data_IF_432571874623
#
_entry.id   IF_432571874623
#
_cell.length_a   1.000
_cell.length_b   1.000
_cell.length_c   1.000
_cell.angle_alpha   90.00
_cell.angle_beta   90.00
_cell.angle_gamma   90.00
#
_symmetry.space_group_name_H-M   'P 1'
#
loop_
_entity.id
_entity.type
_entity.pdbx_description
1 polymer ?
#
# COMPACT_ATOMS: atom_id res chain seq x y z
N UNK A 1 -23.09 -34.53 -51.27
CA UNK A 1 -22.07 -33.16 -50.89
C UNK A 1 -22.92 -32.23 -49.93
N UNK A 2 -22.76 -31.35 -48.89
CA UNK A 2 -21.59 -31.63 -48.03
C UNK A 2 -21.95 -31.25 -46.95
N UNK A 3 -21.10 -31.67 -45.50
CA UNK A 3 -21.69 -31.93 -44.28
C UNK A 3 -20.84 -30.64 -43.38
N UNK A 4 -21.78 -30.25 -42.73
CA UNK A 4 -21.89 -28.83 -41.82
C UNK A 4 -21.23 -29.62 -40.74
N UNK A 5 -20.15 -29.74 -40.04
CA UNK A 5 -19.83 -29.90 -38.79
C UNK A 5 -18.86 -29.41 -38.44
N UNK A 6 -18.33 -28.78 -38.07
CA UNK A 6 -16.87 -28.25 -37.05
C UNK A 6 -17.15 -26.68 -36.79
N UNK A 7 -18.05 -26.34 -35.56
CA UNK A 7 -17.95 -24.81 -34.81
C UNK A 7 -18.61 -25.05 -33.19
N UNK A 8 -18.22 -25.89 -32.89
CA UNK A 8 -18.85 -26.59 -31.22
C UNK A 8 -17.60 -26.36 -30.72
N UNK A 9 -16.93 -26.34 -30.21
CA UNK A 9 -15.12 -26.75 -29.55
C UNK A 9 -14.29 -25.45 -29.18
N UNK A 10 -14.83 -24.43 -29.43
CA UNK A 10 -13.62 -23.09 -29.31
C UNK A 10 -14.44 -22.14 -28.70
N UNK A 11 -15.35 -22.44 -27.61
CA UNK A 11 -15.83 -21.45 -26.40
C UNK A 11 -15.31 -22.62 -24.98
N UNK A 12 -14.54 -23.45 -24.83
CA UNK A 12 -14.15 -23.92 -23.37
C UNK A 12 -12.74 -23.15 -23.08
N UNK A 13 -12.05 -22.71 -23.82
CA UNK A 13 -10.50 -22.51 -23.60
C UNK A 13 -10.33 -21.41 -22.87
N UNK A 14 -11.71 -20.20 -23.10
CA UNK A 14 -11.50 -18.62 -22.29
C UNK A 14 -11.65 -19.12 -20.94
N UNK A 15 -12.08 -19.60 -20.43
CA UNK A 15 -12.74 -19.98 -18.58
C UNK A 15 -11.47 -20.27 -18.28
N UNK A 16 -10.27 -20.94 -18.46
CA UNK A 16 -9.31 -21.11 -17.76
C UNK A 16 -8.35 -19.75 -17.11
N UNK A 17 -8.20 -18.52 -18.29
CA UNK A 17 -7.10 -17.26 -17.87
C UNK A 17 -7.81 -16.08 -16.30
N UNK A 18 -9.09 -16.63 -16.51
CA UNK A 18 -9.75 -15.97 -15.36
C UNK A 18 -9.11 -16.16 -14.31
N UNK A 19 -8.86 -17.17 -13.90
CA UNK A 19 -8.82 -17.92 -12.83
C UNK A 19 -7.17 -17.69 -12.18
N UNK A 20 -5.94 -17.87 -13.14
CA UNK A 20 -4.91 -17.50 -12.37
C UNK A 20 -4.70 -15.91 -12.34
N UNK A 21 -5.74 -15.30 -12.90
CA UNK A 21 -5.72 -13.80 -12.50
C UNK A 21 -5.96 -13.38 -10.92
N UNK A 22 -7.31 -13.74 -10.33
CA UNK A 22 -7.45 -14.15 -9.08
C UNK A 22 -7.02 -14.13 -8.58
N UNK A 23 -6.00 -14.98 -8.20
CA UNK A 23 -4.95 -15.88 -7.20
C UNK A 23 -3.91 -15.05 -7.28
N UNK A 24 -3.35 -14.39 -8.02
CA UNK A 24 -2.47 -13.26 -8.77
C UNK A 24 -2.83 -12.16 -7.67
N UNK A 25 -3.80 -11.84 -7.69
CA UNK A 25 -4.45 -10.86 -7.35
C UNK A 25 -4.59 -10.60 -6.15
N UNK A 26 -5.37 -11.63 -5.50
CA UNK A 26 -5.32 -11.42 -4.06
C UNK A 26 -3.94 -11.78 -3.27
N UNK A 27 -2.88 -12.41 -3.92
CA UNK A 27 -1.50 -12.43 -3.34
C UNK A 27 -1.00 -11.06 -3.28
N UNK A 28 -1.18 -9.95 -4.34
CA UNK A 28 -0.47 -8.88 -4.34
C UNK A 28 -1.15 -7.97 -3.10
N UNK A 29 -2.68 -8.18 -3.07
CA UNK A 29 -3.29 -7.61 -2.10
C UNK A 29 -2.89 -8.00 -0.58
N UNK A 30 -2.90 -8.98 -0.70
CA UNK A 30 -2.41 -9.72 1.10
C UNK A 30 -0.88 -8.81 0.98
N UNK A 31 0.33 -8.70 0.18
CA UNK A 31 1.58 -8.78 0.10
C UNK A 31 1.27 -7.05 0.78
N UNK A 32 0.53 -6.56 -0.27
CA UNK A 32 0.31 -4.67 0.28
C UNK A 32 0.02 -4.46 1.52
N UNK A 33 -1.22 -4.84 2.12
CA UNK A 33 -1.67 -5.56 3.31
C UNK A 33 -0.57 -5.50 4.60
N UNK A 34 0.34 -6.18 4.11
CA UNK A 34 1.30 -6.47 4.73
C UNK A 34 2.06 -5.22 5.28
N UNK A 35 2.74 -4.90 4.07
CA UNK A 35 3.38 -3.73 3.81
C UNK A 35 3.10 -2.56 4.38
N UNK A 36 1.34 -1.94 4.33
CA UNK A 36 1.05 -1.33 4.84
C UNK A 36 1.27 -1.23 6.05
N UNK A 37 0.42 -2.68 6.43
CA UNK A 37 1.21 -3.01 8.39
C UNK A 37 2.54 -2.35 8.98
N UNK A 38 3.49 -2.92 8.41
CA UNK A 38 5.00 -2.19 8.26
C UNK A 38 5.32 -0.98 8.67
N UNK A 39 4.70 -0.31 7.11
CA UNK A 39 4.49 1.25 6.95
C UNK A 39 4.11 1.83 8.63
N UNK A 40 2.60 1.45 9.04
CA UNK A 40 2.08 1.92 10.42
C UNK A 40 2.74 1.63 11.46
N UNK A 41 3.53 0.12 11.41
CA UNK A 41 4.28 -0.22 12.61
C UNK A 41 5.55 1.27 12.55
N UNK A 42 6.54 1.24 11.73
CA UNK A 42 7.51 1.91 11.97
C UNK A 42 6.81 3.28 11.87
N UNK A 43 6.07 4.24 11.27
CA UNK A 43 5.75 5.22 11.35
C UNK A 43 4.94 5.58 13.41
N UNK A 44 3.99 4.27 13.90
CA UNK A 44 3.96 4.56 15.20
C UNK A 44 5.64 4.58 16.05
N UNK A 45 6.66 3.75 15.48
CA UNK A 45 7.97 3.79 16.14
C UNK A 45 8.86 5.40 16.20
N UNK A 46 7.95 5.49 14.72
CA UNK A 46 8.78 6.96 14.69
C UNK A 46 8.24 7.85 15.51
N UNK A 47 6.62 8.27 15.60
CA UNK A 47 6.29 8.95 16.72
C UNK A 47 6.36 8.30 17.82
N UNK A 48 6.60 7.09 18.65
CA UNK A 48 7.11 6.90 20.02
C UNK A 48 8.72 7.87 19.98
N UNK A 49 9.91 7.93 18.88
CA UNK A 49 10.58 8.16 19.09
C UNK A 49 10.52 9.64 19.34
N UNK A 50 9.87 10.48 18.52
CA UNK A 50 9.26 11.87 18.65
C UNK A 50 8.96 12.55 19.92
N UNK A 51 8.03 11.17 20.36
CA UNK A 51 7.83 11.77 22.19
C UNK A 51 8.88 11.35 23.04
N UNK A 52 9.63 10.89 22.66
CA UNK A 52 11.31 10.67 23.52
C UNK A 52 12.49 11.56 23.08
N UNK A 53 11.82 12.32 21.92
CA UNK A 53 13.37 12.85 21.13
C UNK A 53 14.31 13.60 22.22
N UNK A 54 14.33 13.82 23.50
CA UNK A 54 15.03 14.30 24.21
C UNK A 54 16.29 12.87 24.81
N UNK A 55 15.76 11.91 24.49
CA UNK A 55 16.90 10.72 24.75
C UNK A 55 17.39 10.19 23.38
N UNK A 56 16.65 10.55 22.14
CA UNK A 56 17.30 9.98 21.10
C UNK A 56 17.89 10.36 20.22
N UNK A 57 19.15 9.99 19.73
CA UNK A 57 19.85 10.72 18.59
C UNK A 57 19.55 11.16 17.47
N UNK A 58 19.71 11.86 16.09
CA UNK A 58 19.07 12.62 15.05
C UNK A 58 19.18 11.33 14.27
N UNK A 59 20.04 10.45 14.42
CA UNK A 59 20.47 9.53 13.39
C UNK A 59 19.17 8.00 13.41
N UNK A 60 18.86 7.89 15.10
CA UNK A 60 17.63 6.96 15.00
C UNK A 60 16.33 7.26 14.00
N UNK A 61 16.45 8.60 13.90
CA UNK A 61 15.51 9.19 13.37
C UNK A 61 15.60 8.84 11.97
N UNK A 62 16.74 9.52 11.02
CA UNK A 62 17.08 9.40 9.86
C UNK A 62 17.15 7.61 9.54
N UNK A 63 17.33 6.70 10.03
CA UNK A 63 17.32 5.65 10.04
C UNK A 63 16.21 5.31 9.57
N UNK A 64 14.90 5.23 10.99
CA UNK A 64 13.67 5.00 10.38
C UNK A 64 12.74 5.79 9.38
N UNK A 65 13.30 6.94 8.98
CA UNK A 65 12.99 7.46 7.95
C UNK A 65 13.43 6.86 6.72
N UNK A 66 14.41 6.57 6.96
CA UNK A 66 14.79 5.49 5.29
C UNK A 66 14.28 4.09 5.66
N UNK A 67 14.41 3.76 6.57
CA UNK A 67 13.40 2.58 6.06
C UNK A 67 12.19 2.42 5.48
N UNK A 68 11.52 3.81 6.23
CA UNK A 68 9.74 3.69 5.69
C UNK A 68 10.26 4.26 4.29
N UNK A 69 10.78 5.16 3.55
CA UNK A 69 11.10 5.36 2.27
C UNK A 69 11.28 4.44 1.41
N UNK A 70 12.05 2.56 2.24
CA UNK A 70 11.89 1.85 1.40
C UNK A 70 10.63 0.94 1.41
N UNK A 71 9.73 1.04 2.43
CA UNK A 71 8.71 0.23 2.31
C UNK A 71 7.50 1.22 1.22
N UNK A 72 7.57 2.54 1.65
CA UNK A 72 6.79 3.12 0.73
C UNK A 72 7.18 2.97 -0.98
N UNK A 73 8.44 2.74 -1.51
CA UNK A 73 8.76 2.43 -2.79
C UNK A 73 8.51 1.12 -2.93
N UNK A 74 8.53 0.10 -1.95
CA UNK A 74 7.81 -1.35 -2.44
C UNK A 74 6.50 -1.40 -2.88
N UNK A 75 5.88 -0.59 -1.61
CA UNK A 75 4.26 -0.16 -1.89
C UNK A 75 3.80 0.25 -2.85
N UNK A 76 4.51 1.35 -3.82
CA UNK A 76 4.01 2.13 -4.77
C UNK A 76 4.62 1.06 -6.11
N UNK A 77 5.45 0.23 -5.87
CA UNK A 77 5.68 -0.95 -7.22
C UNK A 77 4.83 -1.98 -6.95
N UNK A 78 3.94 -2.12 -5.85
CA UNK A 78 2.86 -3.23 -5.84
C UNK A 78 1.82 -2.62 -6.35
N UNK A 79 1.04 -1.26 -6.11
CA UNK A 79 0.15 -0.72 -6.52
C UNK A 79 0.24 -0.44 -7.67
N UNK A 80 0.87 -0.27 -8.38
CA UNK A 80 1.35 -0.25 -9.88
C UNK A 80 1.47 -1.87 -10.86
N UNK A 81 1.86 -2.75 -9.98
CA UNK A 81 1.27 -4.34 -10.02
C UNK A 81 0.11 -4.43 -10.41
N UNK A 82 -0.77 -3.88 -9.00
CA UNK A 82 -2.03 -4.03 -9.23
C UNK A 82 -3.01 -3.47 -10.01
N UNK A 83 -2.54 -2.21 -10.22
CA UNK A 83 -3.30 -1.33 -11.51
C UNK A 83 -3.15 -1.74 -13.01
N UNK A 84 -2.25 -2.63 -13.02
CA UNK A 84 -1.98 -3.55 -14.71
C UNK A 84 -3.02 -4.51 -14.54
N UNK A 85 -2.56 -5.67 -12.91
CA UNK A 85 -4.27 -6.77 -13.11
C UNK A 85 -5.23 -6.48 -13.11
N UNK A 86 -5.65 -5.32 -12.83
CA UNK A 86 -6.97 -5.22 -12.18
C UNK A 86 -7.74 -3.58 -13.60
N UNK A 87 -6.93 -3.44 -14.16
CA UNK A 87 -7.10 -2.27 -15.22
C UNK A 87 -7.44 -1.38 -15.04
N UNK A 88 -6.76 -0.50 -14.07
CA UNK A 88 -6.62 0.88 -13.47
C UNK A 88 -8.04 1.28 -13.00
N UNK A 89 -8.19 0.62 -11.91
CA UNK A 89 -9.02 0.13 -11.04
C UNK A 89 -9.46 1.82 -10.27
N UNK A 90 -10.26 1.96 -9.58
CA UNK A 90 -10.78 3.47 -9.11
C UNK A 90 -10.39 3.06 -7.29
N UNK A 91 -9.68 1.60 -6.93
CA UNK A 91 -9.49 0.95 -5.89
C UNK A 91 -7.73 1.61 -5.95
N UNK A 92 -7.73 1.29 -6.70
CA UNK A 92 -5.42 1.46 -6.73
C UNK A 92 -5.09 2.85 -7.44
N UNK A 93 -6.49 3.56 -7.88
CA UNK A 93 -5.92 5.02 -7.37
C UNK A 93 -6.25 5.62 -6.09
N UNK A 94 -6.90 5.43 -5.11
CA UNK A 94 -7.62 5.90 -3.58
C UNK A 94 -5.98 4.71 -3.28
N UNK A 95 -5.99 3.73 -3.40
CA UNK A 95 -4.67 3.51 -2.49
C UNK A 95 -3.13 4.27 -2.86
N UNK A 96 -2.94 4.70 -4.00
CA UNK A 96 -1.99 5.47 -4.68
C UNK A 96 -1.73 6.70 -3.90
N UNK A 97 -3.01 7.38 -4.00
CA UNK A 97 -3.22 9.22 -3.04
C UNK A 97 -2.85 8.69 -1.51
N UNK A 98 -3.21 7.79 -1.13
CA UNK A 98 -2.82 7.19 0.82
C UNK A 98 -1.53 7.18 0.61
N UNK A 99 -1.00 6.39 -0.43
CA UNK A 99 0.73 5.63 0.34
C UNK A 99 1.25 7.62 -0.48
N UNK A 100 1.18 8.38 -1.42
CA UNK A 100 1.34 9.41 -1.50
C UNK A 100 0.94 10.44 -0.56
N UNK A 101 0.27 10.55 0.24
CA UNK A 101 0.18 11.18 1.44
C UNK A 101 1.47 10.71 2.55
N UNK A 102 1.56 9.70 2.96
CA UNK A 102 2.31 9.08 3.24
C UNK A 102 4.01 9.18 3.14
N UNK A 103 4.24 9.12 1.49
CA UNK A 103 5.66 9.69 1.35
C UNK A 103 5.73 10.82 1.01
N UNK A 104 4.41 12.23 1.20
CA UNK A 104 5.24 13.61 1.60
C UNK A 104 5.59 13.31 2.95
N UNK A 105 4.79 13.23 3.62
CA UNK A 105 5.37 13.76 5.36
C UNK A 105 6.26 13.04 5.75
N UNK A 106 6.96 11.84 4.87
CA UNK A 106 8.54 11.02 4.95
C UNK A 106 9.25 11.92 4.62
N UNK A 107 9.08 12.95 3.51
CA UNK A 107 10.17 13.82 2.98
C UNK A 107 10.00 15.36 3.31
N UNK A 108 8.60 15.51 4.11
CA UNK A 108 8.56 16.96 4.98
C UNK A 108 9.75 16.59 5.98
N UNK A 109 10.11 15.70 6.78
CA UNK A 109 10.53 15.14 8.09
C UNK A 109 12.07 14.87 8.02
N UNK A 110 12.73 14.30 6.67
CA UNK A 110 13.43 13.91 5.82
C UNK A 110 14.11 15.21 5.71
N UNK A 111 13.64 15.93 5.56
CA UNK A 111 14.03 17.58 5.33
C UNK A 111 14.48 18.27 6.43
N UNK A 112 13.34 18.38 7.20
CA UNK A 112 13.70 18.74 8.64
C UNK A 112 14.99 18.49 9.56
N UNK A 113 14.90 17.18 9.72
CA UNK A 113 16.34 16.78 9.77
C UNK A 113 17.14 16.74 9.10
N UNK A 114 17.54 16.85 8.16
CA UNK A 114 18.55 17.03 7.38
C UNK A 114 18.82 18.67 7.50
N UNK A 115 18.07 20.04 7.43
CA UNK A 115 18.29 21.44 7.70
C UNK A 115 18.40 21.47 9.17
N UNK A 116 17.99 20.49 9.97
CA UNK A 116 18.20 21.10 11.47
C UNK A 116 18.10 19.80 12.21
N UNK A 117 19.30 18.92 11.88
CA UNK A 117 19.81 18.33 12.87
C UNK A 117 19.70 18.04 14.54
N UNK A 118 19.76 19.68 15.22
CA UNK A 118 19.76 19.57 16.43
C UNK A 118 18.11 20.21 16.94
N UNK A 119 17.22 20.40 15.28
CA UNK A 119 16.06 20.37 16.01
C UNK A 119 14.74 19.29 16.37
N UNK A 120 15.09 18.15 16.36
CA UNK A 120 14.10 16.99 16.19
C UNK A 120 13.51 17.28 17.72
N UNK A 121 13.78 18.57 18.60
CA UNK A 121 13.21 18.59 19.72
C UNK A 121 12.06 19.48 19.46
N UNK A 122 11.97 20.11 18.36
CA UNK A 122 11.35 21.07 18.39
C UNK A 122 9.39 20.49 18.39
N UNK A 123 8.58 21.93 18.76
CA UNK A 123 7.10 20.86 18.36
C UNK A 123 6.81 20.79 17.37
N UNK A 124 7.32 21.21 16.50
CA UNK A 124 7.18 21.32 14.87
C UNK A 124 7.16 19.90 14.23
N UNK A 125 8.51 19.24 14.62
CA UNK A 125 8.89 17.99 14.36
C UNK A 125 7.68 16.97 15.10
N UNK A 126 7.44 17.05 16.01
CA UNK A 126 6.88 15.80 16.80
C UNK A 126 5.20 16.18 15.69
N UNK A 127 4.66 17.24 15.50
CA UNK A 127 3.62 17.15 15.09
C UNK A 127 3.81 16.75 13.43
N UNK A 128 4.91 16.95 12.73
CA UNK A 128 4.74 16.10 11.36
C UNK A 128 4.98 14.75 11.51
N UNK A 129 5.53 14.55 12.68
CA UNK A 129 5.91 12.92 12.81
C UNK A 129 4.56 12.46 13.16
N UNK A 130 3.63 12.94 14.20
CA UNK A 130 1.96 12.21 14.27
C UNK A 130 1.08 12.37 12.65
N UNK A 131 1.43 13.62 12.10
CA UNK A 131 0.63 13.57 11.16
C UNK A 131 0.89 12.26 10.17
N UNK A 132 2.19 11.91 9.88
CA UNK A 132 2.50 11.30 9.21
C UNK A 132 2.28 9.79 9.76
N UNK A 133 2.43 9.34 11.32
CA UNK A 133 0.98 8.11 12.18
C UNK A 133 -0.12 8.07 11.55
N UNK A 134 -0.68 9.00 11.39
CA UNK A 134 -2.01 9.24 11.00
C UNK A 134 -2.35 8.80 9.53
N UNK A 135 -1.93 9.38 9.19
CA UNK A 135 -1.69 8.96 7.22
C UNK A 135 -0.98 7.46 7.01
N UNK A 136 -0.20 7.08 7.61
CA UNK A 136 -0.03 5.88 7.94
C UNK A 136 -1.04 4.92 8.08
N UNK A 137 -1.83 4.88 9.31
CA UNK A 137 -3.36 4.60 9.53
C UNK A 137 -4.21 4.37 8.59
N UNK A 138 -4.41 6.16 8.05
CA UNK A 138 -5.18 6.05 7.19
C UNK A 138 -4.87 5.58 5.76
N UNK A 139 -3.86 4.85 5.29
CA UNK A 139 -3.01 4.31 4.21
C UNK A 139 -3.43 2.47 4.70
N UNK A 140 -3.65 2.34 6.21
CA UNK A 140 -3.65 1.19 6.38
C UNK A 140 -4.98 0.48 5.82
N UNK A 141 -5.61 1.30 6.23
CA UNK A 141 -7.42 1.37 6.57
C UNK A 141 -7.80 1.23 5.19
N UNK A 142 -7.39 2.34 3.93
CA UNK A 142 -7.42 1.74 2.79
C UNK A 142 -7.60 0.46 2.12
N UNK A 143 -6.36 0.09 2.60
CA UNK A 143 -6.14 -1.83 2.11
C UNK A 143 -7.52 -2.51 2.64
N UNK A 144 -6.77 -1.90 3.76
CA UNK A 144 -8.25 -3.04 4.24
C UNK A 144 -9.84 -2.52 3.58
N UNK A 145 -10.17 -2.11 3.27
CA UNK A 145 -11.68 -1.24 2.78
C UNK A 145 -11.63 -1.98 1.35
N UNK A 146 -10.60 -2.21 0.61
CA UNK A 146 -9.95 -2.60 -0.50
C UNK A 146 -10.28 -3.85 -0.77
N UNK A 147 -9.35 -4.67 0.21
CA UNK A 147 -9.21 -6.51 0.24
C UNK A 147 -10.46 -6.51 0.59
N UNK A 148 -11.38 -5.79 1.19
CA UNK A 148 -12.73 -6.70 1.99
C UNK A 148 -13.75 -6.59 0.74
N UNK A 149 -13.53 -5.05 -0.19
CA UNK A 149 -14.64 -5.10 -1.40
C UNK A 149 -13.77 -6.09 -1.78
N UNK A 150 -12.97 -6.80 -2.74
CA UNK A 150 -12.70 -7.69 -3.00
C UNK A 150 -13.47 -9.08 -2.83
N UNK A 151 -13.15 -9.27 -1.95
CA UNK A 151 -13.89 -10.75 -1.03
C UNK A 151 -15.20 -10.96 -1.53
N UNK A 152 -15.85 -9.80 -0.93
CA UNK A 152 -17.43 -9.56 -1.01
C UNK A 152 -17.19 -10.38 -2.44
N UNK A 153 -16.73 -9.44 -3.48
CA UNK A 153 -17.20 -9.38 -4.91
C UNK A 153 -17.07 -10.86 -5.49
N UNK A 154 -15.52 -11.60 -4.76
CA UNK A 154 -15.32 -13.32 -4.97
C UNK A 154 -16.31 -14.25 -4.54
N UNK A 155 -17.05 -13.88 -3.60
CA UNK A 155 -18.29 -14.66 -2.82
C UNK A 155 -19.53 -14.07 -3.57
N UNK A 156 -19.73 -13.10 -3.76
CA UNK A 156 -21.21 -13.09 -4.81
C UNK A 156 -21.22 -13.39 -6.10
N UNK A 157 -19.41 -14.29 -6.30
CA UNK A 157 -19.35 -14.65 -8.31
C UNK A 157 -19.55 -15.88 -7.70
N UNK A 158 -18.78 -16.32 -6.93
CA UNK A 158 -19.12 -18.25 -6.48
C UNK A 158 -20.68 -18.16 -6.22
N UNK A 159 -21.12 -17.48 -6.06
CA UNK A 159 -23.12 -18.00 -5.31
C UNK A 159 -23.81 -17.87 -6.50
N UNK A 160 -23.41 -17.09 -7.46
CA UNK A 160 -23.82 -16.80 -9.10
C UNK A 160 -23.96 -17.76 -9.79
N UNK A 161 -22.98 -18.97 -10.20
CA UNK A 161 -22.07 -20.06 -10.55
C UNK A 161 -22.51 -21.39 -10.23
#
# INVERSE_FOLDING_TARGET
>A
MKRITGYLCLLAAVSLTATANTDTLAGELKELRSEKRRIADAANELGALARTSHINSWETHAIALEQMKELINRSGARIARLQNLAGGSAQALELREQLAAVAKHVTELKQQINENRLAIRMPAYYWEAMKLVQAAEQSQAAVERVMNAALSRGAAKQAAD
#
